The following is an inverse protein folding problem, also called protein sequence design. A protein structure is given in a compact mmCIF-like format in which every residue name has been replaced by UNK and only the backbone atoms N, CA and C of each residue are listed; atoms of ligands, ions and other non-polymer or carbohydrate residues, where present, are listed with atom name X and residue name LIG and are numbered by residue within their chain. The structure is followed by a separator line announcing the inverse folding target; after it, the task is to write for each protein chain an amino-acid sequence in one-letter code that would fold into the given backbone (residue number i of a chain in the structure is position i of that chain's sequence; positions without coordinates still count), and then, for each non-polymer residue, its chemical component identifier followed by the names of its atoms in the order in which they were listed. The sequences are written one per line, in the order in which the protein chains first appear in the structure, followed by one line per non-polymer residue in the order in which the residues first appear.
data_IF_221777327908
#
_entry.id   IF_221777327908
#
_cell.length_a   1.000
_cell.length_b   1.000
_cell.length_c   1.000
_cell.angle_alpha   90.00
_cell.angle_beta   90.00
_cell.angle_gamma   90.00
#
_symmetry.space_group_name_H-M   'P 1'
#
loop_
_entity.id
_entity.type
_entity.pdbx_description
1 polymer ?
#
# COMPACT_ATOMS: atom_id res chain seq x y z
N UNK A 1 24.63 8.54 -9.18
CA UNK A 1 24.03 6.91 -10.23
C UNK A 1 22.72 6.80 -10.25
N UNK A 2 21.45 7.29 -9.70
CA UNK A 2 19.74 7.11 -10.03
C UNK A 2 19.25 7.50 -10.49
N UNK A 3 19.45 9.07 -10.39
CA UNK A 3 18.34 10.17 -10.84
C UNK A 3 17.64 9.65 -12.17
N UNK A 4 18.50 8.64 -12.46
CA UNK A 4 18.16 8.52 -14.64
C UNK A 4 16.65 7.62 -14.39
N UNK A 5 16.20 7.76 -15.84
CA UNK A 5 14.93 6.78 -15.64
C UNK A 5 15.82 5.39 -16.62
N UNK A 6 15.65 4.32 -16.52
CA UNK A 6 16.07 2.76 -16.88
C UNK A 6 14.99 1.90 -17.01
N UNK A 7 15.76 1.27 -18.17
CA UNK A 7 14.57 -0.45 -18.50
C UNK A 7 15.67 -1.30 -18.44
N UNK A 8 15.22 -2.30 -18.05
CA UNK A 8 15.78 -3.65 -17.82
C UNK A 8 16.35 -4.01 -19.60
N UNK A 9 17.37 -4.52 -19.72
CA UNK A 9 17.83 -4.77 -20.89
C UNK A 9 18.28 -6.53 -21.18
N UNK A 10 17.72 -6.54 -20.76
CA UNK A 10 18.15 -8.46 -20.94
C UNK A 10 16.08 -9.13 -21.70
N UNK A 11 16.30 -10.53 -22.07
CA UNK A 11 14.90 -10.98 -22.52
C UNK A 11 14.20 -11.18 -21.58
N UNK A 12 13.16 -10.59 -21.65
CA UNK A 12 11.96 -11.84 -20.58
C UNK A 12 11.03 -12.44 -21.62
N UNK A 13 11.47 -13.64 -21.18
CA UNK A 13 10.45 -14.71 -22.13
C UNK A 13 9.81 -15.47 -20.83
N UNK A 14 9.09 -16.19 -21.16
CA UNK A 14 7.93 -17.45 -20.47
C UNK A 14 8.43 -18.08 -19.66
N UNK A 15 9.98 -18.45 -19.64
CA UNK A 15 10.84 -19.14 -18.42
C UNK A 15 11.29 -17.88 -17.22
N UNK A 16 11.44 -16.98 -17.76
CA UNK A 16 11.81 -15.96 -16.72
C UNK A 16 10.77 -15.82 -15.32
N UNK A 17 12.03 -16.34 -14.02
CA UNK A 17 11.20 -16.43 -12.93
C UNK A 17 10.67 -15.11 -12.67
N UNK A 18 9.17 -14.97 -12.33
CA UNK A 18 8.22 -14.11 -11.91
C UNK A 18 8.44 -13.47 -10.67
N UNK A 19 9.62 -14.19 -10.14
CA UNK A 19 9.71 -13.73 -8.89
C UNK A 19 11.33 -12.12 -9.00
N UNK A 20 11.49 -12.60 -10.12
CA UNK A 20 12.68 -11.92 -10.31
C UNK A 20 14.16 -11.74 -9.64
N UNK A 21 14.20 -12.95 -8.87
CA UNK A 21 15.60 -13.28 -7.95
C UNK A 21 17.19 -13.56 -8.40
N UNK A 22 16.80 -14.17 -9.70
CA UNK A 22 18.12 -14.36 -10.34
C UNK A 22 18.70 -13.41 -11.64
N UNK A 23 17.40 -12.78 -11.69
CA UNK A 23 17.02 -11.77 -13.17
C UNK A 23 18.25 -10.59 -12.54
N UNK A 24 18.51 -9.83 -11.47
CA UNK A 24 19.34 -8.85 -11.47
C UNK A 24 18.41 -8.00 -12.21
N UNK A 25 16.63 -7.51 -11.89
CA UNK A 25 16.30 -6.84 -12.57
C UNK A 25 16.62 -5.19 -11.89
N UNK A 26 17.29 -5.14 -10.71
CA UNK A 26 17.84 -3.74 -10.49
C UNK A 26 19.28 -3.68 -10.07
N UNK A 27 19.79 -4.73 -11.01
CA UNK A 27 21.12 -4.38 -11.03
C UNK A 27 22.02 -3.20 -12.17
N UNK A 28 22.48 -2.13 -12.03
CA UNK A 28 23.01 -1.42 -12.92
C UNK A 28 23.26 -1.47 -14.27
N UNK A 29 24.43 -2.75 -13.93
CA UNK A 29 25.08 -3.93 -15.48
C UNK A 29 23.58 -4.40 -16.49
N UNK A 30 22.33 -4.51 -15.46
CA UNK A 30 21.22 -4.88 -16.54
C UNK A 30 19.99 -3.94 -16.97
N UNK A 31 20.37 -2.58 -16.60
CA UNK A 31 20.17 -1.60 -16.82
C UNK A 31 20.19 -0.37 -18.06
N UNK A 32 19.58 0.16 -18.93
CA UNK A 32 19.86 1.19 -19.87
C UNK A 32 19.06 2.65 -19.55
N UNK A 33 20.08 3.17 -19.16
CA UNK A 33 19.68 4.23 -19.17
C UNK A 33 18.96 5.05 -20.35
N UNK A 34 17.34 5.15 -20.63
CA UNK A 34 16.57 5.78 -20.99
C UNK A 34 16.29 7.22 -21.49
N UNK A 35 16.12 7.37 -20.05
CA UNK A 35 16.41 9.32 -19.76
C UNK A 35 17.30 9.37 -18.72
N UNK A 36 18.07 10.53 -18.87
CA UNK A 36 18.83 11.21 -17.82
C UNK A 36 17.42 12.43 -17.07
N UNK A 37 17.34 12.32 -15.63
CA UNK A 37 16.59 12.89 -15.28
C UNK A 37 17.29 13.02 -13.56
N UNK A 38 16.97 14.38 -12.92
CA UNK A 38 17.41 14.66 -11.74
C UNK A 38 16.60 14.05 -10.57
N UNK A 39 16.20 13.64 -9.64
CA UNK A 39 15.35 13.92 -8.10
C UNK A 39 14.45 14.66 -8.51
N UNK A 40 14.64 16.08 -8.19
CA UNK A 40 14.00 17.10 -8.33
C UNK A 40 13.35 17.45 -9.67
N UNK A 41 13.66 16.79 -11.17
CA UNK A 41 13.19 16.71 -12.01
C UNK A 41 11.60 15.38 -11.70
N UNK A 42 11.80 14.47 -11.10
CA UNK A 42 11.24 13.58 -11.62
C UNK A 42 10.16 14.05 -9.95
N UNK A 43 10.50 14.58 -8.85
CA UNK A 43 9.95 15.24 -7.54
C UNK A 43 8.40 16.31 -8.96
N UNK A 44 9.35 17.16 -9.37
CA UNK A 44 7.90 18.04 -9.80
C UNK A 44 7.11 17.14 -11.23
N UNK A 45 7.29 16.27 -11.86
CA UNK A 45 6.64 15.91 -12.82
C UNK A 45 5.79 14.60 -11.88
N UNK A 46 5.94 13.93 -10.58
CA UNK A 46 4.74 13.44 -9.69
C UNK A 46 3.77 14.67 -9.45
N UNK A 47 4.57 15.57 -8.62
CA UNK A 47 3.59 16.78 -8.28
C UNK A 47 2.57 17.38 -9.21
N UNK A 48 3.36 17.62 -10.64
CA UNK A 48 2.04 17.73 -11.39
C UNK A 48 1.01 16.78 -11.96
N UNK A 49 1.47 15.05 -11.45
CA UNK A 49 0.60 14.18 -12.12
C UNK A 49 -0.42 14.06 -11.05
N UNK A 50 -0.04 14.54 -10.02
CA UNK A 50 -1.07 14.34 -8.42
C UNK A 50 -1.94 15.68 -8.23
N UNK A 51 -1.59 16.90 -8.92
CA UNK A 51 -2.27 18.02 -8.80
C UNK A 51 -3.47 17.74 -10.62
N UNK A 52 -3.13 16.94 -11.61
CA UNK A 52 -3.71 16.84 -12.33
C UNK A 52 -4.89 16.16 -12.11
N UNK A 53 -4.72 14.91 -11.06
CA UNK A 53 -5.31 14.07 -10.50
C UNK A 53 -6.62 14.84 -9.57
N UNK A 54 -6.42 15.85 -8.91
CA UNK A 54 -6.43 16.42 -7.79
C UNK A 54 -7.53 17.31 -8.47
N UNK A 55 -7.04 18.28 -9.73
CA UNK A 55 -8.06 19.62 -10.72
C UNK A 55 -9.31 18.52 -11.18
N UNK A 56 -8.99 17.07 -10.90
CA UNK A 56 -10.21 15.99 -11.25
C UNK A 56 -11.36 15.53 -10.42
N UNK A 57 -10.59 15.55 -9.29
CA UNK A 57 -11.16 14.98 -8.00
C UNK A 57 -11.25 13.48 -7.86
N UNK A 58 -9.87 13.28 -8.34
CA UNK A 58 -9.48 12.29 -8.04
C UNK A 58 -8.22 12.16 -7.04
N UNK A 59 -9.07 11.31 -5.64
CA UNK A 59 -8.27 11.49 -4.56
C UNK A 59 -7.20 10.10 -4.95
N UNK A 60 -5.74 10.59 -4.09
CA UNK A 60 -4.66 9.31 -4.33
C UNK A 60 -4.65 8.82 -2.71
N UNK A 61 -4.21 7.48 -3.30
CA UNK A 61 -3.96 6.84 -1.92
C UNK A 61 -2.49 5.85 -2.48
N UNK A 62 -1.66 5.70 -1.49
CA UNK A 62 -0.30 4.95 -1.79
C UNK A 62 -0.73 3.53 -0.59
N UNK A 63 -0.40 2.51 -1.47
CA UNK A 63 -0.31 1.19 -0.25
C UNK A 63 0.68 0.61 -0.51
N UNK A 64 1.62 0.35 1.04
CA UNK A 64 2.55 -0.44 0.63
C UNK A 64 2.50 -1.99 1.42
N UNK A 65 3.74 -2.26 1.27
CA UNK A 65 3.61 -3.57 1.68
C UNK A 65 5.38 -3.68 2.20
N UNK A 66 5.32 -4.25 3.41
CA UNK A 66 6.44 -4.47 4.55
C UNK A 66 7.01 -5.74 4.80
N UNK A 67 8.04 -5.69 5.41
CA UNK A 67 9.20 -4.79 5.16
C UNK A 67 10.03 -5.10 3.81
N UNK A 68 9.72 -4.12 3.17
CA UNK A 68 10.61 -3.69 2.15
C UNK A 68 11.67 -2.06 1.49
N UNK A 69 12.94 -2.89 1.27
CA UNK A 69 13.53 -1.05 1.59
C UNK A 69 14.37 -1.45 -0.08
N UNK A 70 13.66 -1.60 -0.68
CA UNK A 70 13.92 -1.49 -2.47
C UNK A 70 15.08 -0.44 -2.79
N UNK A 71 15.86 -0.47 -3.63
CA UNK A 71 16.93 0.55 -3.84
C UNK A 71 17.70 1.19 -2.88
N UNK A 72 17.10 1.05 -1.47
CA UNK A 72 18.12 1.32 -0.43
C UNK A 72 18.59 0.69 0.30
N UNK A 73 18.55 -0.74 0.27
CA UNK A 73 18.98 -2.06 0.65
C UNK A 73 20.42 -1.87 0.76
N UNK A 74 21.36 -1.72 2.11
CA UNK A 74 23.14 -1.86 2.19
C UNK A 74 23.48 -0.31 1.81
N UNK A 75 22.54 0.63 1.97
CA UNK A 75 23.31 1.65 1.57
C UNK A 75 22.82 2.66 3.23
N UNK A 76 23.99 3.14 4.07
CA UNK A 76 23.33 4.22 4.30
C UNK A 76 23.49 3.47 6.21
N UNK A 77 23.20 2.29 6.12
CA UNK A 77 23.32 0.75 7.00
C UNK A 77 21.68 0.22 7.07
N UNK A 78 21.00 0.80 6.11
CA UNK A 78 19.40 0.65 6.02
C UNK A 78 19.76 -0.95 5.73
N UNK A 79 18.75 -1.81 6.20
CA UNK A 79 18.59 -3.22 5.70
C UNK A 79 16.99 -3.76 6.07
N UNK A 80 16.49 -4.79 5.85
CA UNK A 80 14.62 -4.95 5.45
C UNK A 80 14.56 -5.34 6.81
N UNK A 81 15.70 -5.83 7.69
CA UNK A 81 15.19 -6.22 8.99
C UNK A 81 14.19 -5.69 9.88
N UNK A 82 12.96 -6.19 10.30
CA UNK A 82 11.86 -5.43 11.10
C UNK A 82 12.45 -4.50 12.14
N UNK A 83 13.33 -5.42 12.95
CA UNK A 83 14.00 -5.06 14.12
C UNK A 83 15.16 -4.20 14.38
N UNK A 84 15.46 -3.34 12.76
CA UNK A 84 16.84 -2.89 12.99
C UNK A 84 16.37 -1.19 13.07
N UNK A 85 16.91 -0.62 13.72
CA UNK A 85 16.25 0.68 14.38
C UNK A 85 16.15 1.60 12.81
N UNK A 86 17.93 1.62 12.11
CA UNK A 86 17.80 2.87 10.95
C UNK A 86 16.41 2.30 10.24
N UNK A 87 16.18 1.50 9.97
CA UNK A 87 14.99 0.86 8.40
C UNK A 87 13.68 1.22 9.36
N UNK A 88 13.67 1.30 10.77
CA UNK A 88 12.16 2.09 11.56
C UNK A 88 12.23 3.26 10.93
N UNK A 89 13.57 3.99 11.24
CA UNK A 89 13.64 5.52 11.26
C UNK A 89 13.43 6.09 9.92
N UNK A 90 14.36 5.43 8.94
CA UNK A 90 14.55 5.37 7.01
C UNK A 90 13.16 5.58 6.63
N UNK A 91 11.74 4.56 7.24
CA UNK A 91 10.62 4.25 7.04
C UNK A 91 9.62 5.51 7.17
N UNK A 92 10.20 6.03 8.61
CA UNK A 92 9.32 7.20 9.17
C UNK A 92 9.68 8.38 8.51
N UNK A 93 10.58 8.29 8.14
CA UNK A 93 11.38 9.86 7.32
C UNK A 93 10.87 10.12 5.88
N UNK A 94 10.78 8.75 5.47
CA UNK A 94 10.45 8.56 4.28
C UNK A 94 8.58 8.74 4.10
N UNK A 95 7.78 8.19 4.71
CA UNK A 95 6.65 8.29 5.27
C UNK A 95 6.12 9.94 5.23
N UNK A 96 6.70 10.72 6.22
CA UNK A 96 6.94 11.95 6.79
C UNK A 96 7.24 13.08 4.99
N UNK A 97 8.57 12.76 5.17
CA UNK A 97 8.86 13.02 3.77
C UNK A 97 7.99 13.34 2.05
N UNK A 98 7.22 12.18 2.38
CA UNK A 98 6.84 11.69 1.00
C UNK A 98 4.89 12.52 1.07
N UNK A 99 4.97 13.03 2.67
CA UNK A 99 3.54 13.60 2.52
C UNK A 99 3.56 15.14 2.19
N UNK A 100 4.87 15.71 2.91
CA UNK A 100 4.94 16.94 2.90
C UNK A 100 5.45 17.41 1.42
N UNK A 101 6.35 16.45 0.17
CA UNK A 101 6.34 16.25 -1.07
C UNK A 101 5.17 16.72 -1.83
N UNK A 102 4.03 16.11 -1.01
CA UNK A 102 2.92 15.51 -2.09
C UNK A 102 1.80 15.61 -1.39
N UNK A 103 1.22 17.05 -0.73
CA UNK A 103 0.20 17.05 0.26
C UNK A 103 -1.03 16.57 -0.36
N UNK A 104 -1.32 16.22 -1.67
CA UNK A 104 -2.31 15.74 -2.15
C UNK A 104 -2.92 14.36 -2.11
N UNK A 105 -1.65 13.60 -0.97
CA UNK A 105 -2.22 12.33 -1.23
C UNK A 105 -3.23 12.04 0.03
N UNK A 106 -3.96 11.44 -0.01
CA UNK A 106 -5.48 11.76 0.79
C UNK A 106 -5.28 9.99 1.42
N UNK A 107 -4.40 9.20 1.42
CA UNK A 107 -4.57 7.86 1.94
C UNK A 107 -2.80 7.09 2.07
N UNK A 108 -2.78 6.08 3.04
CA UNK A 108 -1.52 5.74 3.21
C UNK A 108 -2.77 3.93 3.79
N UNK A 109 -2.54 3.30 2.61
CA UNK A 109 -2.44 1.79 2.91
C UNK A 109 -1.24 0.74 3.56
N UNK A 110 -1.56 0.26 4.32
CA UNK A 110 -0.29 -0.35 5.09
C UNK A 110 -0.87 -2.26 4.62
N UNK A 111 0.04 -3.13 4.62
CA UNK A 111 0.01 -4.28 4.59
C UNK A 111 1.00 -5.04 5.74
N UNK A 112 0.36 -5.82 6.72
CA UNK A 112 1.62 -6.58 7.43
C UNK A 112 2.04 -7.92 6.91
N UNK A 113 2.91 -7.24 5.82
CA UNK A 113 3.51 -8.58 5.11
C UNK A 113 3.69 -8.07 3.87
N UNK A 114 3.85 -8.70 2.76
CA UNK A 114 4.87 -10.05 3.06
C UNK A 114 5.86 -10.62 3.10
N UNK A 115 7.02 -9.82 3.85
CA UNK A 115 8.59 -9.49 4.24
C UNK A 115 8.63 -9.25 5.48
N UNK A 116 7.84 -9.78 6.39
CA UNK A 116 7.73 -9.28 8.08
C UNK A 116 7.98 -10.42 8.56
N UNK A 117 8.86 -10.42 10.02
CA UNK A 117 9.10 -11.38 10.98
C UNK A 117 7.37 -11.16 12.16
N UNK A 118 6.87 -11.96 11.72
CA UNK A 118 5.18 -12.31 12.72
C UNK A 118 5.58 -12.81 14.02
N UNK A 119 7.38 -13.26 14.18
CA UNK A 119 7.83 -13.52 15.63
C UNK A 119 7.76 -12.95 16.24
N UNK A 120 8.36 -11.54 16.03
CA UNK A 120 8.85 -10.14 16.76
C UNK A 120 7.91 -9.88 17.78
N UNK A 121 8.19 -9.43 18.87
CA UNK A 121 7.31 -8.72 19.83
C UNK A 121 7.59 -7.33 20.33
N UNK A 122 6.62 -6.66 21.39
CA UNK A 122 7.42 -5.79 21.95
C UNK A 122 6.97 -4.38 20.35
N UNK A 123 8.08 -3.90 20.69
CA UNK A 123 8.18 -2.46 19.96
C UNK A 123 8.45 -3.13 18.03
N UNK A 124 8.57 -4.07 18.06
CA UNK A 124 8.94 -4.42 16.43
C UNK A 124 7.70 -6.02 16.66
N UNK A 125 7.10 -5.89 17.23
CA UNK A 125 5.77 -6.84 16.68
C UNK A 125 4.93 -6.46 15.68
N UNK A 126 4.65 -6.53 14.75
CA UNK A 126 4.21 -6.06 13.35
C UNK A 126 3.28 -4.62 13.52
N UNK A 127 2.11 -4.75 14.10
CA UNK A 127 1.37 -3.67 14.14
C UNK A 127 2.11 -2.52 14.96
N UNK A 128 3.13 -2.79 15.95
CA UNK A 128 3.89 -1.71 16.59
C UNK A 128 4.52 -1.52 15.73
N UNK A 129 5.30 -1.97 15.15
CA UNK A 129 6.56 -1.56 13.87
C UNK A 129 5.31 -0.87 13.04
N UNK A 130 4.11 -0.58 12.27
CA UNK A 130 3.93 -0.23 11.49
C UNK A 130 3.57 0.96 12.33
N UNK A 131 3.36 0.93 13.66
CA UNK A 131 2.73 2.29 14.17
C UNK A 131 4.20 3.56 14.54
N UNK A 132 5.42 2.77 14.89
CA UNK A 132 6.46 3.19 14.87
C UNK A 132 6.93 4.04 12.99
N UNK A 133 6.17 3.47 12.65
CA UNK A 133 6.81 4.01 11.05
C UNK A 133 6.34 4.85 10.49
N UNK A 134 4.76 4.32 10.05
CA UNK A 134 3.86 4.60 9.22
C UNK A 134 3.22 5.77 10.07
N UNK A 135 2.33 4.94 11.48
CA UNK A 135 1.87 5.89 11.96
C UNK A 135 2.35 7.40 12.72
N UNK A 136 3.62 7.52 13.11
CA UNK A 136 4.55 8.29 13.84
C UNK A 136 5.07 9.20 12.45
N UNK A 137 5.06 8.52 11.32
CA UNK A 137 5.82 9.28 9.96
C UNK A 137 4.57 10.29 9.82
N UNK A 138 3.18 10.02 9.48
CA UNK A 138 1.99 10.68 9.24
C UNK A 138 2.21 11.83 10.48
N UNK A 139 2.35 11.62 11.53
CA UNK A 139 1.97 11.99 12.78
C UNK A 139 2.94 13.48 12.80
N UNK A 140 4.15 13.04 12.38
CA UNK A 140 5.39 13.72 12.37
C UNK A 140 5.15 15.13 11.15
N UNK A 141 4.51 14.78 10.19
CA UNK A 141 4.10 15.55 8.63
C UNK A 141 2.74 15.91 9.09
N UNK A 142 1.82 16.23 9.74
CA UNK A 142 1.08 17.03 10.38
C UNK A 142 1.42 17.64 11.35
N UNK A 143 2.74 17.69 11.88
CA UNK A 143 3.19 18.18 12.98
C UNK A 143 3.64 19.46 11.91
N UNK A 144 4.25 19.55 10.94
CA UNK A 144 4.64 20.48 10.39
C UNK A 144 3.26 20.85 9.02
N UNK A 145 2.81 20.05 8.57
CA UNK A 145 1.75 21.20 7.92
C UNK A 145 0.44 20.45 8.49
N UNK A 146 -0.20 21.08 9.21
CA UNK A 146 -1.70 20.69 9.72
C UNK A 146 -2.65 20.40 9.28
N UNK A 147 -2.32 20.87 7.80
CA UNK A 147 -3.89 20.68 7.29
C UNK A 147 -3.78 19.63 6.11
N UNK A 148 -2.94 18.48 6.64
CA UNK A 148 -3.26 17.11 5.76
C UNK A 148 -4.00 16.60 6.28
N UNK A 149 -5.05 16.16 5.23
CA UNK A 149 -5.82 15.43 5.50
C UNK A 149 -5.53 14.10 5.24
N UNK A 150 -5.31 13.38 5.53
CA UNK A 150 -4.56 11.63 5.42
C UNK A 150 -4.79 10.64 5.67
N UNK A 151 -6.23 9.82 5.05
CA UNK A 151 -6.49 8.22 6.08
C UNK A 151 -5.24 7.50 6.21
N UNK A 152 -5.75 6.77 7.30
CA UNK A 152 -4.88 5.46 7.21
C UNK A 152 -5.60 4.03 7.29
N UNK A 153 -4.87 3.17 6.79
CA UNK A 153 -5.64 1.79 5.51
C UNK A 153 -5.19 0.94 6.02
N UNK A 154 -5.18 0.23 7.17
CA UNK A 154 -4.66 -1.07 6.90
C UNK A 154 -5.62 -2.18 6.33
N UNK A 155 -4.82 -2.95 5.51
CA UNK A 155 -4.99 -3.82 4.81
C UNK A 155 -5.13 -5.19 6.25
N UNK A 156 -6.13 -5.64 5.97
CA UNK A 156 -6.54 -7.18 7.32
C UNK A 156 -5.62 -8.14 6.94
N UNK A 157 -4.72 -8.18 6.11
CA UNK A 157 -3.97 -9.63 5.59
C UNK A 157 -2.66 -9.45 6.27
N UNK A 158 -3.03 -10.73 7.53
CA UNK A 158 -1.53 -10.91 8.33
C UNK A 158 -1.85 -9.75 9.45
N UNK A 159 -3.20 -9.18 9.80
CA UNK A 159 -3.20 -8.61 10.96
C UNK A 159 -4.68 -8.75 11.07
N UNK A 160 -4.89 -8.33 12.56
CA UNK A 160 -6.17 -8.18 13.44
C UNK A 160 -6.19 -6.93 14.11
N UNK A 161 -7.44 -6.93 14.61
CA UNK A 161 -8.04 -5.41 14.52
C UNK A 161 -8.24 -4.87 16.40
N UNK A 162 -7.47 -6.25 16.98
CA UNK A 162 -7.05 -5.70 18.21
C UNK A 162 -6.13 -5.38 18.99
N UNK A 163 -4.69 -5.89 17.42
CA UNK A 163 -3.59 -5.58 17.74
C UNK A 163 -3.71 -4.50 16.96
N UNK A 164 -3.73 -4.02 15.72
CA UNK A 164 -4.10 -3.09 15.26
C UNK A 164 -4.39 -2.00 16.63
N UNK A 165 -5.67 -1.92 17.16
CA UNK A 165 -5.95 -1.05 18.35
C UNK A 165 -5.32 -0.76 19.27
N UNK A 166 -4.55 -1.73 19.94
CA UNK A 166 -3.28 -1.84 20.84
C UNK A 166 -2.33 -0.79 20.20
N UNK A 167 -1.59 -0.94 19.25
CA UNK A 167 -0.76 -0.39 18.86
C UNK A 167 -0.74 1.38 18.12
N UNK A 168 -2.24 1.08 18.00
CA UNK A 168 -2.87 2.92 17.40
C UNK A 168 -3.22 3.55 18.20
N UNK A 169 -3.50 3.19 19.70
CA UNK A 169 -4.15 3.46 20.60
C UNK A 169 -4.13 5.27 20.74
N UNK A 170 -2.91 5.83 20.12
CA UNK A 170 -2.53 7.35 20.65
C UNK A 170 -2.44 7.95 19.19
N UNK A 171 -3.07 7.21 18.62
CA UNK A 171 -3.51 8.09 16.62
C UNK A 171 -4.86 8.99 17.01
N UNK A 172 -4.12 10.43 16.37
CA UNK A 172 -5.52 10.97 16.94
C UNK A 172 -6.76 11.24 15.65
N UNK A 173 -6.74 10.13 15.17
CA UNK A 173 -7.48 10.31 13.55
C UNK A 173 -8.48 8.92 13.43
N UNK A 174 -9.59 8.51 12.96
CA UNK A 174 -9.83 7.16 13.01
C UNK A 174 -9.14 6.44 11.44
N UNK A 175 -9.30 4.75 12.25
CA UNK A 175 -7.99 3.97 11.33
C UNK A 175 -9.27 3.44 10.62
N UNK A 176 -8.75 2.89 9.06
CA UNK A 176 -9.51 2.08 8.53
C UNK A 176 -9.38 0.90 8.59
N UNK A 177 -9.64 0.00 7.65
CA UNK A 177 -9.56 -1.38 7.82
C UNK A 177 -9.75 -1.75 6.06
N UNK A 178 -8.76 -2.49 5.45
CA UNK A 178 -9.34 -3.12 4.05
C UNK A 178 -9.32 -4.80 3.74
N UNK A 179 -10.07 -5.12 3.12
CA UNK A 179 -10.76 -6.89 3.21
C UNK A 179 -10.25 -7.51 1.55
N UNK A 180 -9.87 -8.60 1.30
CA UNK A 180 -10.26 -8.77 -0.09
C UNK A 180 -11.42 -9.16 -0.40
N UNK A 181 -12.44 -8.77 -1.02
CA UNK A 181 -14.11 -8.94 -0.54
C UNK A 181 -14.30 -9.80 -1.62
N UNK A 182 -13.81 -10.28 -2.98
CA UNK A 182 -13.40 -11.59 -3.85
C UNK A 182 -12.32 -11.94 -4.01
N UNK A 183 -11.59 -11.96 -2.78
CA UNK A 183 -10.25 -12.70 -3.38
C UNK A 183 -9.36 -11.82 -3.76
N UNK A 184 -9.01 -12.70 -5.12
CA UNK A 184 -8.93 -12.72 -6.40
C UNK A 184 -9.45 -12.81 -7.69
N UNK A 185 -10.79 -13.28 -7.23
CA UNK A 185 -11.20 -13.76 -8.51
C UNK A 185 -12.88 -13.01 -8.61
N UNK A 186 -12.75 -11.65 -9.17
CA UNK A 186 -14.23 -11.00 -8.75
C UNK A 186 -15.09 -11.15 -9.99
N UNK A 187 -14.83 -12.13 -10.87
CA UNK A 187 -15.22 -12.65 -11.96
C UNK A 187 -16.36 -14.28 -11.69
N UNK A 188 -15.34 -14.60 -10.20
CA UNK A 188 -16.24 -15.74 -10.35
C UNK A 188 -17.71 -15.86 -9.23
N UNK A 189 -18.17 -14.93 -8.93
CA UNK A 189 -19.72 -14.62 -8.05
C UNK A 189 -19.73 -13.00 -7.90
N UNK A 190 -21.08 -12.77 -8.52
CA UNK A 190 -21.92 -11.37 -8.12
C UNK A 190 -22.05 -11.32 -6.59
N UNK A 191 -21.91 -12.09 -5.94
CA UNK A 191 -22.16 -12.30 -4.15
C UNK A 191 -21.26 -13.28 -3.28
N UNK A 192 -19.80 -12.74 -3.51
CA UNK A 192 -18.44 -13.72 -2.69
C UNK A 192 -18.90 -13.29 -1.37
N UNK A 193 -19.24 -14.48 -0.41
CA UNK A 193 -19.30 -14.74 0.56
C UNK A 193 -17.94 -14.79 1.89
N UNK A 194 -16.67 -14.14 1.07
CA UNK A 194 -15.80 -14.36 2.50
C UNK A 194 -16.31 -12.88 3.07
N UNK A 195 -16.76 -11.60 2.96
CA UNK A 195 -16.65 -11.22 4.11
C UNK A 195 -17.80 -10.87 5.03
N UNK A 196 -18.37 -11.44 4.62
CA UNK A 196 -19.51 -12.36 5.41
C UNK A 196 -19.30 -13.40 6.79
N UNK A 197 -18.29 -13.50 6.52
CA UNK A 197 -17.45 -15.59 6.91
C UNK A 197 -16.75 -14.97 7.68
N UNK A 198 -16.13 -13.81 7.37
CA UNK A 198 -14.25 -13.68 7.93
C UNK A 198 -14.40 -12.67 8.78
N UNK A 199 -15.12 -11.24 7.92
CA UNK A 199 -14.49 -9.60 8.60
C UNK A 199 -15.92 -8.95 8.88
N UNK A 200 -17.04 -9.44 8.47
CA UNK A 200 -18.27 -8.47 8.58
C UNK A 200 -18.60 -8.18 10.19
N UNK A 201 -18.91 -9.37 10.80
CA UNK A 201 -19.02 -9.27 12.39
C UNK A 201 -17.95 -7.99 13.03
N UNK A 202 -16.41 -8.31 13.04
CA UNK A 202 -15.69 -7.36 13.22
C UNK A 202 -15.56 -6.08 13.04
N UNK A 203 -16.12 -5.75 11.37
CA UNK A 203 -16.24 -4.22 10.60
C UNK A 203 -17.37 -3.79 12.09
N UNK A 204 -18.76 -4.41 12.24
CA UNK A 204 -19.83 -4.37 12.67
C UNK A 204 -19.66 -3.99 14.08
N UNK A 205 -19.06 -4.99 14.81
CA UNK A 205 -18.94 -4.73 16.16
C UNK A 205 -17.73 -3.48 17.02
N UNK A 206 -17.36 -3.14 16.19
CA UNK A 206 -15.82 -1.81 15.68
C UNK A 206 -16.22 -0.48 15.36
N UNK A 207 -17.41 -1.22 14.43
CA UNK A 207 -18.10 0.21 13.35
C UNK A 207 -16.65 0.66 12.97
N UNK A 208 -15.66 0.02 12.30
CA UNK A 208 -14.76 0.30 11.59
C UNK A 208 -14.99 0.30 10.09
N UNK A 209 -14.20 1.42 9.40
CA UNK A 209 -14.70 1.88 7.98
C UNK A 209 -13.94 0.83 7.07
N UNK A 210 -14.49 -0.73 6.13
CA UNK A 210 -13.58 -0.72 5.49
C UNK A 210 -13.75 -1.40 4.27
N UNK A 211 -12.53 -0.40 3.40
CA UNK A 211 -12.41 -0.68 1.99
C UNK A 211 -12.40 -2.27 1.51
N UNK A 212 -13.22 -2.06 0.45
CA UNK A 212 -13.36 -3.66 -0.58
C UNK A 212 -12.25 -3.98 -1.29
N UNK A 213 -11.28 -4.29 -1.21
CA UNK A 213 -10.30 -5.22 -2.46
C UNK A 213 -10.85 -5.74 -3.31
N UNK A 214 -11.12 -5.46 -4.90
CA UNK A 214 -11.93 -6.23 -5.55
C UNK A 214 -10.38 -6.75 -6.91
N UNK A 215 -10.05 -7.61 -7.10
CA UNK A 215 -8.98 -7.70 -7.99
C UNK A 215 -9.12 -8.96 -8.83
N UNK A 216 -8.59 -9.33 -10.22
CA UNK A 216 -8.78 -9.93 -10.71
C UNK A 216 -7.49 -11.18 -11.44
N UNK A 217 -7.35 -12.09 -10.54
CA UNK A 217 -6.72 -13.10 -11.14
C UNK A 217 -6.77 -13.88 -11.91
N UNK A 218 -8.19 -14.20 -12.57
CA UNK A 218 -8.71 -15.35 -13.28
C UNK A 218 -8.72 -15.04 -15.13
N UNK A 219 -8.57 -13.77 -15.07
CA UNK A 219 -8.71 -13.68 -16.78
C UNK A 219 -7.92 -12.27 -17.26
N UNK A 220 -6.54 -13.00 -17.41
CA UNK A 220 -5.63 -11.99 -17.85
C UNK A 220 -5.44 -11.74 -19.62
N UNK A 221 -6.04 -12.66 -20.73
CA UNK A 221 -5.91 -12.50 -21.66
C UNK A 221 -7.15 -12.70 -22.86
N UNK A 222 -8.79 -12.54 -21.62
CA UNK A 222 -9.56 -12.32 -22.07
C UNK A 222 -10.26 -11.15 -22.02
N UNK A 223 -11.24 -10.46 -23.03
CA UNK A 223 -11.63 -9.48 -22.84
C UNK A 223 -13.02 -9.69 -22.08
N UNK A 224 -13.66 -8.80 -20.77
CA UNK A 224 -14.49 -9.19 -19.99
C UNK A 224 -15.08 -7.64 -20.28
N UNK A 225 -16.74 -7.84 -20.51
CA UNK A 225 -17.64 -7.05 -20.41
C UNK A 225 -18.94 -7.05 -20.19
N UNK A 226 -19.05 -7.95 -18.85
CA UNK A 226 -20.93 -8.11 -18.83
C UNK A 226 -21.12 -6.83 -17.51
N UNK A 227 -22.23 -6.32 -18.36
CA UNK A 227 -22.75 -5.20 -17.09
C UNK A 227 -24.05 -6.00 -16.50
N UNK A 228 -24.74 -6.57 -16.69
CA UNK A 228 -26.02 -7.37 -15.88
C UNK A 228 -24.81 -8.08 -14.61
N UNK A 229 -23.82 -9.08 -14.82
CA UNK A 229 -23.08 -9.46 -13.74
C UNK A 229 -22.81 -7.96 -13.04
N UNK A 230 -21.90 -7.06 -13.83
CA UNK A 230 -21.01 -5.89 -12.82
C UNK A 230 -22.17 -5.11 -11.91
N UNK A 231 -23.72 -5.22 -12.37
CA UNK A 231 -24.30 -4.16 -11.50
C UNK A 231 -25.12 -5.39 -10.04
N UNK A 232 -25.34 -6.55 -10.69
CA UNK A 232 -25.21 -7.36 -9.77
C UNK A 232 -24.33 -7.65 -8.54
N UNK A 233 -23.03 -7.22 -9.17
CA UNK A 233 -21.82 -7.27 -8.19
C UNK A 233 -21.69 -6.07 -7.46
N UNK A 234 -22.06 -5.09 -8.01
CA UNK A 234 -22.01 -4.04 -6.94
C UNK A 234 -22.94 -3.56 -6.21
N UNK A 235 -24.67 -4.19 -6.07
CA UNK A 235 -25.61 -3.92 -5.52
C UNK A 235 -24.93 -4.97 -4.30
N UNK A 236 -24.54 -5.97 -4.44
CA UNK A 236 -24.12 -7.22 -3.23
C UNK A 236 -22.62 -6.40 -2.59
N UNK A 237 -22.59 -5.08 -3.02
CA UNK A 237 -21.30 -4.58 -1.97
C UNK A 237 -22.38 -4.36 -1.06
N UNK A 238 -21.54 -4.12 0.52
CA UNK A 238 -22.20 -4.06 1.69
C UNK A 238 -21.76 -2.17 1.71
N UNK A 239 -22.68 -1.31 1.42
CA UNK A 239 -22.74 0.06 1.05
C UNK A 239 -22.46 0.55 2.00
N UNK A 240 -23.17 0.27 3.73
CA UNK A 240 -23.26 0.67 5.04
C UNK A 240 -22.04 0.32 5.55
N UNK A 241 -21.27 -0.40 5.28
CA UNK A 241 -19.86 -0.99 5.96
C UNK A 241 -18.61 -0.12 5.23
N UNK A 242 -18.41 0.34 4.11
CA UNK A 242 -17.46 0.84 3.37
C UNK A 242 -17.38 1.96 2.52
N UNK A 243 -16.43 2.89 2.54
CA UNK A 243 -15.82 3.77 2.63
C UNK A 243 -16.03 3.71 0.79
N UNK A 244 -15.79 2.61 0.28
CA UNK A 244 -15.60 2.35 -1.35
C UNK A 244 -14.91 1.08 -1.38
N UNK A 245 -14.71 0.90 -2.80
CA UNK A 245 -13.30 -0.12 -3.21
C UNK A 245 -12.63 0.32 -3.84
N UNK A 246 -11.41 -1.02 -4.34
CA UNK A 246 -10.19 -0.52 -5.12
C UNK A 246 -10.02 -1.64 -6.01
N UNK A 247 -9.54 -1.29 -7.05
CA UNK A 247 -8.96 -2.44 -7.79
C UNK A 247 -7.14 -3.22 -7.68
#
# INVERSE_FOLDING_TARGET
PWPNVTVYNKPINNWTDMKWKEEGIQEPENLTVIREMSMEEKTEHWKKVFQYAEDRGIDIYLFHWNVFVNGAEGKHGIRWQQDHPITVDYIRKSVKQTLLTFPNIKGIGVTAGEHINRELTGKYKTENWMWHTYGQGIMDARAENPDLDVRFIFRRHWSNLEDIAEAFKDYPTEIETSFKYSRAHMYSSTKPPWFDKIYREIVEDYDIPCWLNVRNDDIFTFRWGDPEYASEYIKNVPYELTPGFYM
#
